data_IF_696203742036
#
_entry.id   IF_696203742036
#
_cell.length_a   1.000
_cell.length_b   1.000
_cell.length_c   1.000
_cell.angle_alpha   90.00
_cell.angle_beta   90.00
_cell.angle_gamma   90.00
#
_symmetry.space_group_name_H-M   'P 1'
#
loop_
_entity.id
_entity.type
_entity.pdbx_description
1 polymer ?
#
# COMPACT_ATOMS: atom_id res chain seq x y z
N UNK A 1 7.42 -10.76 5.32
CA UNK A 1 8.25 -9.78 5.92
C UNK A 1 7.40 -8.97 7.23
N UNK A 2 7.83 -8.98 8.20
CA UNK A 2 7.22 -8.04 9.31
C UNK A 2 8.22 -7.06 10.00
N UNK A 3 7.48 -5.78 10.28
CA UNK A 3 8.38 -4.65 10.90
C UNK A 3 9.12 -3.60 9.90
N UNK A 4 8.52 -3.82 8.66
CA UNK A 4 9.02 -2.57 7.77
C UNK A 4 8.39 -0.99 7.93
N UNK A 5 9.02 -0.14 8.32
CA UNK A 5 8.20 0.93 8.76
C UNK A 5 9.11 2.56 7.73
N UNK A 6 8.44 3.24 6.89
CA UNK A 6 8.77 3.86 6.24
C UNK A 6 7.63 5.05 6.01
N UNK A 7 8.26 5.91 4.99
CA UNK A 7 7.60 6.50 3.77
C UNK A 7 7.29 6.69 2.42
N UNK A 8 5.85 6.14 1.92
CA UNK A 8 6.05 6.42 0.76
C UNK A 8 5.78 6.74 -0.49
N UNK A 9 7.10 6.76 -1.39
CA UNK A 9 7.46 7.30 -1.70
C UNK A 9 6.83 7.19 -3.61
N UNK A 10 6.34 6.25 -3.74
CA UNK A 10 5.54 6.12 -4.77
C UNK A 10 4.94 4.64 -5.29
N UNK A 11 3.71 4.62 -6.00
CA UNK A 11 2.83 3.63 -5.72
C UNK A 11 3.00 3.24 -7.52
N UNK A 12 2.97 2.10 -8.04
CA UNK A 12 2.90 1.89 -9.13
C UNK A 12 1.35 0.61 -8.82
N UNK A 13 0.82 0.37 -10.28
CA UNK A 13 -0.27 -0.58 -10.09
C UNK A 13 -0.14 -1.70 -9.28
N UNK A 14 1.24 -2.44 -9.09
CA UNK A 14 1.60 -3.81 -8.66
C UNK A 14 2.52 -3.63 -7.69
N UNK A 15 3.13 -2.22 -6.90
CA UNK A 15 3.99 -2.08 -6.11
C UNK A 15 4.04 -0.93 -5.49
N UNK A 16 4.37 -1.12 -3.90
CA UNK A 16 5.19 0.48 -3.44
C UNK A 16 6.48 0.93 -2.85
N UNK A 17 6.91 1.80 -3.35
CA UNK A 17 8.10 2.37 -3.10
C UNK A 17 7.99 3.32 -1.67
N UNK A 18 9.42 2.57 -0.61
CA UNK A 18 8.99 3.00 0.57
C UNK A 18 10.36 3.34 1.06
N UNK A 19 10.72 4.45 1.40
CA UNK A 19 12.19 5.35 1.98
C UNK A 19 11.65 4.51 3.64
N UNK A 20 12.81 3.61 3.61
CA UNK A 20 12.91 2.96 5.30
C UNK A 20 13.92 3.89 6.10
N UNK A 21 14.23 3.75 7.62
CA UNK A 21 15.71 4.30 8.33
C UNK A 21 16.63 3.45 7.33
N UNK A 22 16.72 2.44 6.69
CA UNK A 22 18.04 1.95 5.93
C UNK A 22 17.83 1.72 4.80
N UNK A 23 17.10 2.69 4.06
CA UNK A 23 17.07 2.89 2.69
C UNK A 23 15.71 2.45 2.36
N UNK A 24 16.10 2.27 0.81
CA UNK A 24 14.76 2.30 -0.05
C UNK A 24 14.33 0.65 -0.94
N UNK A 25 13.03 0.56 -0.44
CA UNK A 25 12.61 -0.91 -0.73
C UNK A 25 11.46 -1.16 -1.53
N UNK A 26 11.34 -1.90 -2.65
CA UNK A 26 10.12 -1.94 -3.40
C UNK A 26 9.63 -3.14 -3.28
N UNK A 27 8.57 -2.99 -2.49
CA UNK A 27 7.46 -3.95 -2.04
C UNK A 27 6.17 -4.41 -2.98
N UNK A 28 6.34 -5.66 -3.05
CA UNK A 28 4.96 -6.25 -4.54
C UNK A 28 3.83 -6.48 -3.38
N UNK A 29 2.39 -5.58 -4.06
CA UNK A 29 1.46 -6.06 -2.94
C UNK A 29 0.72 -6.51 -3.09
N UNK A 30 0.60 -7.98 -3.95
CA UNK A 30 -0.16 -9.09 -3.91
C UNK A 30 0.79 -9.88 -2.47
N UNK A 31 1.64 -9.79 -1.59
CA UNK A 31 2.16 -10.29 -0.89
C UNK A 31 2.39 -9.98 0.43
N UNK A 32 1.81 -8.78 0.49
CA UNK A 32 2.09 -7.62 1.42
C UNK A 32 0.63 -7.10 2.23
N UNK A 33 0.82 -7.00 3.91
CA UNK A 33 0.04 -5.92 4.67
C UNK A 33 0.33 -4.98 5.11
N UNK A 34 -0.10 -4.10 4.91
CA UNK A 34 0.34 -2.62 5.68
C UNK A 34 -0.58 -2.02 6.40
N UNK A 35 -0.09 -0.78 6.89
CA UNK A 35 -0.99 0.16 7.67
C UNK A 35 -0.50 1.70 7.11
N UNK A 36 -1.53 2.71 7.05
CA UNK A 36 -0.81 3.93 6.76
C UNK A 36 -1.38 4.68 8.03
N UNK A 37 -0.56 5.61 8.76
CA UNK A 37 -0.72 6.45 9.67
C UNK A 37 -1.45 5.71 11.51
N UNK A 38 -0.91 4.64 11.21
CA UNK A 38 -1.81 2.81 12.41
C UNK A 38 -3.52 3.32 12.08
N UNK A 39 -4.07 3.27 11.27
CA UNK A 39 -4.77 3.46 10.52
C UNK A 39 -5.09 1.59 10.29
N UNK A 40 -6.26 1.06 9.55
CA UNK A 40 -6.96 -0.76 9.71
C UNK A 40 -5.77 -1.12 8.53
N UNK A 41 -5.28 -2.37 9.05
CA UNK A 41 -4.76 -3.24 7.87
C UNK A 41 -5.22 -3.27 6.50
N UNK A 42 -4.57 -3.15 5.59
CA UNK A 42 -4.70 -2.88 4.65
C UNK A 42 -3.97 -4.11 3.61
N UNK A 43 -4.97 -5.63 3.28
CA UNK A 43 -4.08 -6.43 2.12
C UNK A 43 -3.86 -5.73 0.95
N UNK A 44 -2.53 -5.81 0.44
CA UNK A 44 -2.03 -5.11 -0.72
C UNK A 44 -2.61 -5.47 -2.41
N UNK A 45 -3.24 -6.67 -1.87
CA UNK A 45 -3.79 -7.72 -2.91
C UNK A 45 -5.24 -6.97 -3.62
N UNK A 46 -4.92 -5.81 -2.62
CA UNK A 46 -7.08 -5.35 -3.07
C UNK A 46 -6.91 -4.21 -3.26
N UNK A 47 -5.41 -3.50 -3.60
CA UNK A 47 -5.18 -1.84 -3.66
C UNK A 47 -4.31 -1.73 -5.15
N UNK A 48 -4.69 -2.96 -6.04
CA UNK A 48 -3.90 -3.17 -7.73
C UNK A 48 -4.46 -2.81 -8.69
N UNK A 49 -5.87 -1.60 -8.01
CA UNK A 49 -6.17 -1.31 -9.51
C UNK A 49 -5.59 0.14 -9.61
N UNK A 50 -5.84 1.00 -11.02
CA UNK A 50 -4.92 2.23 -11.01
C UNK A 50 -5.72 3.16 -10.02
N UNK A 51 -4.82 4.25 -9.63
CA UNK A 51 -5.46 5.17 -8.50
C UNK A 51 -6.46 5.86 -9.23
N UNK A 52 -6.86 6.23 -10.37
CA UNK A 52 -7.94 6.79 -11.28
C UNK A 52 -9.19 5.89 -10.64
N UNK A 53 -9.06 4.78 -10.95
CA UNK A 53 -10.07 3.60 -10.39
C UNK A 53 -10.32 3.63 -8.80
N UNK A 54 -9.59 4.21 -8.41
CA UNK A 54 -9.52 3.45 -6.83
C UNK A 54 -10.82 4.68 -6.30
N UNK A 55 -10.85 5.74 -6.75
CA UNK A 55 -11.45 7.27 -6.73
C UNK A 55 -13.08 6.63 -6.94
N UNK A 56 -13.75 6.29 -7.46
CA UNK A 56 -14.63 5.79 -8.00
C UNK A 56 -15.51 4.48 -7.19
N UNK A 57 -14.71 3.31 -6.18
CA UNK A 57 -15.49 2.85 -5.37
C UNK A 57 -15.66 3.55 -3.85
N UNK A 58 -16.98 4.35 -3.76
CA UNK A 58 -17.58 4.76 -3.27
C UNK A 58 -17.44 3.80 -1.89
N UNK A 59 -17.08 3.22 -0.65
CA UNK A 59 -17.45 3.02 0.60
C UNK A 59 -18.87 2.56 0.26
N UNK A 60 -19.23 1.66 -0.09
CA UNK A 60 -20.58 0.88 0.11
C UNK A 60 -20.80 0.53 1.74
N UNK A 61 -21.01 1.69 2.35
CA UNK A 61 -21.84 1.60 3.49
C UNK A 61 -23.19 0.68 3.43
N UNK A 62 -22.92 -0.39 3.56
CA UNK A 62 -24.25 -1.28 4.10
C UNK A 62 -24.45 -0.84 5.07
#
# INVERSE_FOLDING_TARGET
>A
MVGLSGTILNETRRTIHVQTGEGEVRLAKNVITFTIDSGDAIDGSTVTQRPEDRINRRYRRD
#
